data_IF_820671921980
#
_entry.id   IF_820671921980
#
_cell.length_a   1.000
_cell.length_b   1.000
_cell.length_c   1.000
_cell.angle_alpha   90.00
_cell.angle_beta   90.00
_cell.angle_gamma   90.00
#
_symmetry.space_group_name_H-M   'P 1'
#
loop_
_entity.id
_entity.type
_entity.pdbx_description
1 polymer ?
#
# COMPACT_ATOMS: atom_id res chain seq x y z
N UNK A 1 -10.02 7.39 0.26
CA UNK A 1 -9.31 8.22 -0.90
C UNK A 1 -10.72 9.19 -0.86
N UNK A 2 -11.86 9.10 -1.37
CA UNK A 2 -12.62 9.97 -1.26
C UNK A 2 -12.33 11.53 -0.61
N UNK A 3 -12.56 11.88 0.45
CA UNK A 3 -12.21 12.87 1.33
C UNK A 3 -11.05 13.22 1.33
N UNK A 4 -10.37 12.76 1.38
CA UNK A 4 -8.87 13.43 0.98
C UNK A 4 -9.04 13.88 -0.27
N UNK A 5 -9.47 13.41 -1.30
CA UNK A 5 -9.89 14.19 -2.99
C UNK A 5 -10.26 15.21 -2.55
N UNK A 6 -11.54 15.24 -1.94
CA UNK A 6 -12.85 16.56 -1.54
C UNK A 6 -11.73 17.77 -0.77
N UNK A 7 -10.82 16.92 -0.05
CA UNK A 7 -9.62 18.06 0.82
C UNK A 7 -8.89 18.44 -0.04
N UNK A 8 -8.75 18.63 -1.47
CA UNK A 8 -7.70 19.07 -2.36
C UNK A 8 -6.14 18.08 -2.19
N UNK A 9 -5.98 16.94 -1.27
CA UNK A 9 -5.00 15.91 -0.76
C UNK A 9 -4.21 15.76 -2.52
N UNK A 10 -3.12 15.94 -2.94
CA UNK A 10 -3.00 15.90 -4.02
C UNK A 10 -1.92 14.99 -4.08
N UNK A 11 -1.05 14.46 -3.14
CA UNK A 11 0.41 13.69 -2.91
C UNK A 11 -0.30 12.68 -2.10
N UNK A 12 -0.13 11.46 -2.23
CA UNK A 12 -0.79 10.45 -1.52
C UNK A 12 0.12 9.13 -1.62
N UNK A 13 0.23 8.64 -0.69
CA UNK A 13 1.23 7.15 -0.25
C UNK A 13 0.70 6.27 0.12
N UNK A 14 0.29 5.17 -0.49
CA UNK A 14 -0.69 3.94 0.18
C UNK A 14 0.58 2.87 1.38
N UNK A 15 0.29 2.75 2.25
CA UNK A 15 0.67 1.72 2.86
C UNK A 15 0.08 0.55 3.36
N UNK A 16 0.46 -0.42 2.77
CA UNK A 16 0.34 -1.85 2.83
C UNK A 16 0.18 -2.93 4.40
N UNK A 17 -0.33 -2.14 5.37
CA UNK A 17 0.37 -3.09 6.67
C UNK A 17 -0.43 -3.98 7.00
N UNK A 18 0.54 -4.81 7.79
CA UNK A 18 0.37 -6.26 8.37
C UNK A 18 0.71 -7.22 7.73
N UNK A 19 1.55 -6.79 7.29
CA UNK A 19 2.02 -8.12 5.82
C UNK A 19 2.78 -9.30 6.75
N UNK A 20 3.32 -9.17 7.71
CA UNK A 20 3.60 -10.19 9.06
C UNK A 20 2.06 -11.47 9.07
N UNK A 21 0.83 -10.79 9.09
CA UNK A 21 -0.03 -11.56 9.56
C UNK A 21 -1.10 -12.28 8.41
N UNK A 22 -0.07 -12.12 7.31
CA UNK A 22 -0.93 -12.69 5.63
C UNK A 22 -0.37 -14.08 6.04
N UNK A 23 -0.99 -14.66 4.60
CA UNK A 23 -0.87 -16.10 4.50
C UNK A 23 -0.76 -16.42 3.38
N UNK A 24 0.37 -16.76 3.06
CA UNK A 24 1.68 -16.86 4.02
C UNK A 24 1.63 -15.76 4.11
N UNK A 25 2.83 -15.96 5.24
CA UNK A 25 3.50 -14.20 5.78
C UNK A 25 4.08 -13.74 4.60
N UNK A 26 4.04 -12.28 4.61
CA UNK A 26 4.74 -11.65 3.67
C UNK A 26 4.52 -12.03 2.32
N UNK A 27 3.12 -12.40 2.24
CA UNK A 27 2.96 -12.73 0.62
C UNK A 27 3.05 -11.43 -0.06
N UNK A 28 3.63 -12.14 -1.56
CA UNK A 28 3.58 -11.08 -2.64
C UNK A 28 2.46 -11.02 -3.34
N UNK A 29 1.45 -11.84 -3.51
CA UNK A 29 0.37 -12.54 -4.03
C UNK A 29 -1.08 -11.72 -3.45
N UNK A 30 -0.72 -11.81 -2.06
CA UNK A 30 -1.59 -10.75 -1.53
C UNK A 30 -1.44 -9.61 -1.62
N UNK A 31 -0.47 -8.59 -1.40
CA UNK A 31 -0.16 -7.45 -1.33
C UNK A 31 -0.39 -6.78 -3.50
N UNK A 32 0.32 -8.27 -3.87
CA UNK A 32 -0.44 -7.49 -5.64
C UNK A 32 -2.02 -7.38 -5.95
N UNK A 33 -2.90 -8.38 -5.18
CA UNK A 33 -3.98 -7.97 -5.07
C UNK A 33 -4.82 -6.82 -4.91
N UNK A 34 -4.13 -6.40 -4.05
CA UNK A 34 -4.70 -5.29 -2.77
C UNK A 34 -4.35 -3.85 -3.85
N UNK A 35 -2.85 -3.91 -4.19
CA UNK A 35 -2.43 -3.02 -5.29
C UNK A 35 -3.28 -2.75 -6.17
N UNK A 36 -3.61 -3.68 -7.26
CA UNK A 36 -4.66 -3.93 -7.83
C UNK A 36 -6.49 -3.25 -7.62
N UNK A 37 -6.80 -3.86 -6.78
CA UNK A 37 -7.95 -3.31 -6.46
C UNK A 37 -8.20 -1.77 -5.69
N UNK A 38 -7.25 -1.60 -5.03
CA UNK A 38 -7.04 0.01 -4.59
C UNK A 38 -6.71 1.14 -5.63
N UNK A 39 -5.78 0.69 -6.82
CA UNK A 39 -5.35 1.14 -7.73
C UNK A 39 -6.34 1.35 -8.56
N UNK A 40 -7.47 0.59 -8.92
CA UNK A 40 -8.83 0.47 -9.43
C UNK A 40 -9.53 1.39 -8.70
N UNK A 41 -9.98 1.37 -7.71
CA UNK A 41 -10.69 2.56 -6.47
C UNK A 41 -10.26 3.79 -6.98
N UNK A 42 -8.71 3.88 -6.57
CA UNK A 42 -8.01 5.56 -6.63
C UNK A 42 -8.41 5.97 -7.99
N UNK A 43 -8.60 5.41 -9.04
CA UNK A 43 -8.64 5.65 -10.31
C UNK A 43 -10.28 6.03 -10.47
N UNK A 44 -11.11 5.15 -10.16
CA UNK A 44 -12.35 5.71 -10.36
C UNK A 44 -12.57 6.63 -9.00
N UNK A 45 -11.85 7.23 -7.99
CA UNK A 45 -11.94 8.56 -7.26
C UNK A 45 -11.34 9.83 -8.01
N UNK A 46 -10.95 9.43 -8.72
CA UNK A 46 -9.82 10.57 -9.68
C UNK A 46 -8.73 11.32 -9.44
N UNK A 47 -8.34 10.15 -8.55
CA UNK A 47 -6.40 9.68 -8.35
C UNK A 47 -5.62 9.19 -9.79
N UNK A 48 -4.52 9.61 -9.98
CA UNK A 48 -3.78 8.90 -10.91
C UNK A 48 -2.93 7.91 -10.04
N UNK A 49 -3.12 6.68 -10.19
CA UNK A 49 -2.39 5.50 -9.72
C UNK A 49 -0.96 5.93 -9.66
N UNK A 50 -0.62 5.91 -11.12
CA UNK A 50 1.06 5.94 -11.39
C UNK A 50 1.59 6.92 -10.48
N UNK A 51 0.96 7.58 -9.44
CA UNK A 51 2.12 8.31 -8.85
C UNK A 51 1.97 8.14 -7.63
N UNK A 52 1.17 7.25 -7.09
CA UNK A 52 0.98 6.92 -6.00
C UNK A 52 1.70 5.83 -5.41
N UNK A 53 2.85 5.67 -4.47
CA UNK A 53 3.65 4.94 -4.08
C UNK A 53 2.52 3.94 -3.00
N UNK A 54 3.00 2.10 -3.67
CA UNK A 54 2.44 1.52 -2.38
C UNK A 54 3.35 1.03 -1.68
N UNK A 55 3.77 0.56 -0.60
CA UNK A 55 4.66 0.21 0.59
C UNK A 55 4.34 -0.44 1.36
N UNK A 56 4.43 -1.77 1.48
CA UNK A 56 3.95 -3.15 2.41
C UNK A 56 5.31 -2.80 3.41
N UNK A 57 4.12 -2.59 4.28
CA UNK A 57 4.49 -2.41 6.01
C UNK A 57 4.38 -4.04 6.74
N UNK A 58 5.05 -3.95 7.86
CA UNK A 58 4.45 -4.00 9.34
C UNK A 58 4.48 -3.06 10.20
N UNK A 59 3.15 -2.88 10.87
CA UNK A 59 3.95 -1.62 12.20
C UNK A 59 4.10 -2.05 13.41
N UNK A 60 3.97 -3.78 12.99
CA UNK A 60 4.38 -4.51 14.51
C UNK A 60 6.04 -5.00 14.58
N UNK A 61 6.60 -5.45 13.41
CA UNK A 61 7.92 -6.05 13.45
C UNK A 61 8.51 -5.01 13.08
N UNK A 62 8.06 -3.43 12.73
CA UNK A 62 8.91 -2.40 12.38
C UNK A 62 9.61 -2.47 10.51
N UNK A 63 8.66 -3.09 9.87
CA UNK A 63 9.46 -4.09 8.25
C UNK A 63 9.11 -2.65 7.42
N UNK A 64 9.61 -1.98 6.67
CA UNK A 64 9.54 -0.91 5.50
C UNK A 64 9.34 0.33 6.38
N UNK A 65 9.41 0.83 7.60
CA UNK A 65 8.45 1.96 8.22
C UNK A 65 10.00 2.61 8.46
N UNK A 66 11.31 2.52 8.80
CA UNK A 66 12.42 3.66 8.82
C UNK A 66 13.30 2.78 7.96
N UNK A 67 14.00 1.77 8.01
CA UNK A 67 14.97 0.98 7.18
C UNK A 67 13.74 -0.21 6.07
N UNK A 68 14.97 -0.68 5.52
CA UNK A 68 14.36 -1.72 4.03
C UNK A 68 14.34 -3.09 5.19
N UNK A 69 12.84 -3.90 4.72
CA UNK A 69 13.16 -5.02 5.57
C UNK A 69 13.52 -6.05 4.47
N UNK A 70 14.27 -7.43 4.99
CA UNK A 70 14.43 -8.86 4.23
C UNK A 70 13.52 -9.45 4.31
N UNK A 71 12.29 -9.40 5.23
CA UNK A 71 10.98 -10.35 4.57
C UNK A 71 10.07 -10.14 3.50
N UNK A 72 10.24 -8.83 2.68
CA UNK A 72 9.66 -8.41 1.82
C UNK A 72 10.51 -7.72 0.68
N UNK A 73 11.66 -8.68 0.28
CA UNK A 73 12.65 -8.71 -0.85
C UNK A 73 12.21 -8.84 -2.62
N UNK A 74 11.01 -8.72 -2.17
CA UNK A 74 10.49 -9.12 -3.94
C UNK A 74 9.90 -7.47 -4.47
#
# INVERSE_FOLDING_TARGET
ALLAFTLGVKQMICCCNKMDATTPKYSKARYDEIVKEVSSYLKKVGYNPDKIAFVPISGFEGDNMIERSTNLDW
#
